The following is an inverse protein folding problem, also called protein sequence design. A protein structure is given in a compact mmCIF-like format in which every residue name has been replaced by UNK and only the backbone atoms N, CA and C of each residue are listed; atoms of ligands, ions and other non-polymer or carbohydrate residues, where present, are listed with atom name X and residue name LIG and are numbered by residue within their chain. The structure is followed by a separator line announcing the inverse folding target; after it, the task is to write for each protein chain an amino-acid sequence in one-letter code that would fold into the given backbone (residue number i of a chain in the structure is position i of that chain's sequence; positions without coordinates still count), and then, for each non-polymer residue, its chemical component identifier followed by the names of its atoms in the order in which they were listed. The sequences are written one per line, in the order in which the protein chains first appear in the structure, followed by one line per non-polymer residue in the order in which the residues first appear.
data_IF_605812125790
#
_entry.id   IF_605812125790
#
_cell.length_a   1.000
_cell.length_b   1.000
_cell.length_c   1.000
_cell.angle_alpha   90.00
_cell.angle_beta   90.00
_cell.angle_gamma   90.00
#
_symmetry.space_group_name_H-M   'P 1'
#
loop_
_entity.id
_entity.type
_entity.pdbx_description
1 polymer ?
#
# COMPACT_ATOMS: atom_id res chain seq x y z
N UNK A 1 9.95 -25.20 -4.98
CA UNK A 1 8.79 -24.80 -4.82
C UNK A 1 8.83 -23.23 -3.88
N UNK A 2 8.18 -21.81 -4.16
CA UNK A 2 7.85 -21.21 -3.48
C UNK A 2 6.57 -21.33 -2.49
N UNK A 3 7.11 -20.00 -1.07
CA UNK A 3 5.66 -20.47 -0.17
C UNK A 3 5.00 -19.21 -0.46
N UNK A 4 3.93 -19.07 -0.21
CA UNK A 4 2.84 -17.63 -0.61
C UNK A 4 3.41 -16.82 0.93
N UNK A 5 4.31 -15.53 -0.02
CA UNK A 5 4.12 -14.44 1.31
C UNK A 5 3.38 -13.73 1.63
N UNK A 6 3.32 -12.61 2.81
CA UNK A 6 2.02 -12.46 3.30
C UNK A 6 2.06 -11.19 3.41
N UNK A 7 1.34 -10.40 3.06
CA UNK A 7 1.46 -8.80 3.08
C UNK A 7 0.57 -7.92 3.49
N UNK A 8 0.48 -7.07 4.77
CA UNK A 8 -0.67 -6.04 4.63
C UNK A 8 -0.03 -4.83 3.84
N UNK A 9 -1.14 -4.10 3.56
CA UNK A 9 -1.10 -3.09 2.75
C UNK A 9 -1.69 -1.98 3.19
N UNK A 10 -1.62 -0.81 2.61
CA UNK A 10 -2.47 0.47 4.02
C UNK A 10 -2.48 1.61 2.18
N UNK A 11 -3.76 1.76 2.33
CA UNK A 11 -4.00 3.23 1.38
C UNK A 11 -4.71 3.94 2.18
N UNK A 12 -3.84 5.19 2.61
CA UNK A 12 -3.93 6.36 2.95
C UNK A 12 -4.56 7.05 2.14
N UNK A 13 -5.30 8.02 2.14
CA UNK A 13 -6.65 8.61 1.09
C UNK A 13 -6.86 10.03 2.14
N UNK A 14 -6.82 10.72 1.11
CA UNK A 14 -7.32 12.56 1.54
C UNK A 14 -8.07 12.90 0.46
N UNK A 15 -9.44 12.63 0.64
CA UNK A 15 -10.27 13.36 -0.32
C UNK A 15 -10.23 12.15 -2.05
N UNK A 16 -10.06 13.24 -2.50
CA UNK A 16 -9.49 12.60 -4.16
C UNK A 16 -8.24 11.75 -4.39
N UNK A 17 -7.04 12.07 -3.58
CA UNK A 17 -5.77 11.97 -3.40
C UNK A 17 -5.25 10.46 -1.95
N UNK A 18 -4.59 10.01 -3.14
CA UNK A 18 -4.09 9.06 -2.28
C UNK A 18 -2.50 9.00 -2.12
N UNK A 19 -2.02 8.51 -0.91
CA UNK A 19 -0.59 8.46 -0.49
C UNK A 19 0.43 7.86 -0.71
N UNK A 20 1.15 8.12 -1.98
CA UNK A 20 1.84 6.56 -2.76
C UNK A 20 3.44 6.71 -2.42
N UNK A 21 4.12 5.61 -2.63
CA UNK A 21 5.83 5.91 -1.89
C UNK A 21 5.99 5.35 -3.72
N UNK A 22 7.06 6.01 -4.23
CA UNK A 22 7.69 5.62 -4.96
C UNK A 22 9.08 5.04 -4.64
N UNK A 23 8.86 3.84 -4.84
CA UNK A 23 10.33 2.94 -4.65
C UNK A 23 11.47 3.29 -4.93
N UNK A 24 12.26 3.14 -4.43
CA UNK A 24 13.86 3.49 -4.90
C UNK A 24 14.67 1.90 -4.87
N UNK A 25 13.94 0.73 -3.91
CA UNK A 25 14.05 -0.42 -4.50
C UNK A 25 13.54 -1.68 -4.88
N UNK A 26 14.45 -2.93 -5.14
CA UNK A 26 13.65 -3.38 -5.78
C UNK A 26 12.76 -4.51 -4.58
N UNK A 27 11.76 -5.20 -5.03
CA UNK A 27 10.75 -4.71 -6.24
C UNK A 27 10.42 -3.53 -6.58
N UNK A 28 10.01 -3.19 -8.06
CA UNK A 28 9.04 -2.24 -8.26
C UNK A 28 9.87 -0.91 -8.20
N UNK A 29 11.11 -0.74 -8.34
CA UNK A 29 12.29 0.32 -7.94
C UNK A 29 11.17 1.26 -9.62
N UNK A 30 11.01 2.67 -8.57
CA UNK A 30 10.76 3.60 -9.60
C UNK A 30 8.94 3.69 -9.70
N UNK A 31 8.32 2.62 -9.58
CA UNK A 31 7.31 2.43 -9.45
C UNK A 31 6.35 3.10 -7.97
N UNK A 32 5.21 3.74 -7.79
CA UNK A 32 4.30 4.31 -6.84
C UNK A 32 3.67 2.77 -6.51
N UNK A 33 3.35 3.00 -5.21
CA UNK A 33 2.97 1.53 -4.42
C UNK A 33 2.04 2.38 -2.98
N UNK A 34 1.20 1.95 -2.56
CA UNK A 34 0.36 1.98 -1.21
C UNK A 34 1.64 1.33 -0.43
N UNK A 35 2.07 1.99 1.13
CA UNK A 35 2.67 1.98 2.33
C UNK A 35 2.06 0.47 2.57
N UNK A 36 3.06 -0.34 3.48
CA UNK A 36 2.79 -1.59 3.54
C UNK A 36 4.21 -2.16 3.15
N UNK A 37 3.95 -3.68 3.82
CA UNK A 37 4.98 -4.90 3.62
C UNK A 37 4.88 -5.95 4.21
N UNK A 38 5.45 -6.78 4.53
CA UNK A 38 5.42 -8.29 4.89
C UNK A 38 4.89 -8.32 6.05
N UNK A 39 4.64 -9.96 6.99
CA UNK A 39 4.00 -9.67 8.60
C UNK A 39 5.37 -10.43 8.85
N UNK A 40 5.15 -10.05 10.35
CA UNK A 40 6.54 -10.51 11.08
C UNK A 40 5.89 -11.49 11.79
N UNK A 41 6.64 -12.74 11.95
CA UNK A 41 5.92 -13.89 13.05
C UNK A 41 5.21 -13.34 13.62
N UNK A 42 4.06 -14.01 14.29
CA UNK A 42 3.35 -13.79 15.67
C UNK A 42 2.47 -12.53 14.93
N UNK A 43 2.56 -12.02 13.98
CA UNK A 43 2.03 -10.37 13.64
C UNK A 43 0.75 -10.41 13.24
N UNK A 44 0.02 -9.94 13.53
CA UNK A 44 -1.84 -10.13 12.85
C UNK A 44 -1.56 -9.48 11.30
N UNK A 45 -2.65 -9.35 10.83
CA UNK A 45 -2.36 -8.35 8.93
C UNK A 45 -2.49 -6.72 9.66
N UNK A 46 -3.40 -6.57 10.39
CA UNK A 46 -3.76 -5.04 11.21
C UNK A 46 -2.94 -4.79 11.65
N UNK A 47 -2.18 -5.03 12.70
CA UNK A 47 -0.78 -4.81 13.81
C UNK A 47 0.41 -4.56 12.47
N UNK A 48 0.95 -5.32 11.21
CA UNK A 48 1.48 -5.21 10.02
C UNK A 48 1.27 -3.74 9.65
N UNK A 49 -0.10 -3.78 8.68
CA UNK A 49 -0.59 -2.57 8.41
C UNK A 49 0.05 -1.01 8.98
N UNK A 50 -0.47 -1.39 10.60
CA UNK A 50 0.07 0.16 11.73
C UNK A 50 1.95 0.43 11.58
N UNK A 51 2.52 -1.16 12.09
CA UNK A 51 3.67 -1.16 12.26
C UNK A 51 4.70 -0.33 10.97
N UNK A 52 3.81 -0.81 9.58
CA UNK A 52 4.24 -0.44 8.24
C UNK A 52 4.30 1.30 7.94
N UNK A 53 2.89 1.54 8.34
CA UNK A 53 2.64 3.10 8.12
C UNK A 53 3.93 3.73 9.02
N UNK A 54 3.56 3.36 9.98
CA UNK A 54 4.73 4.09 11.23
C UNK A 54 6.26 4.06 10.96
N UNK A 55 6.43 3.01 10.21
CA UNK A 55 7.92 2.73 9.61
C UNK A 55 7.96 3.71 8.68
N UNK A 56 7.35 3.87 7.53
CA UNK A 56 7.62 4.29 6.42
C UNK A 56 7.02 5.78 6.56
N UNK A 57 5.84 6.32 7.27
CA UNK A 57 5.64 7.70 7.16
C UNK A 57 5.86 8.23 8.46
N UNK A 58 5.90 7.96 9.87
CA UNK A 58 5.75 8.36 10.90
C UNK A 58 4.51 8.39 11.63
N UNK A 59 3.63 8.00 10.85
CA UNK A 59 2.10 8.65 11.55
C UNK A 59 2.05 6.91 11.71
N UNK A 60 0.67 7.91 13.01
CA UNK A 60 -0.02 6.88 13.60
C UNK A 60 -1.22 6.99 13.51
N UNK A 61 -2.34 5.80 13.02
CA UNK A 61 -3.55 5.85 12.66
C UNK A 61 -4.44 4.81 13.72
N UNK A 62 -5.15 5.29 14.54
CA UNK A 62 -5.84 4.01 14.80
C UNK A 62 -7.01 2.83 14.07
N UNK A 63 -7.73 3.88 13.63
CA UNK A 63 -8.77 2.94 12.84
C UNK A 63 -8.45 3.10 11.24
N UNK A 64 -8.26 1.55 11.17
CA UNK A 64 -7.64 1.17 10.00
C UNK A 64 -8.95 0.10 9.33
N UNK A 65 -9.55 0.33 8.45
CA UNK A 65 -10.72 -0.10 7.73
C UNK A 65 -10.30 -1.68 6.56
N UNK A 66 -10.64 -2.47 6.92
CA UNK A 66 -10.36 -4.06 6.25
C UNK A 66 -11.23 -3.52 5.05
N UNK A 67 -10.61 -3.94 3.85
CA UNK A 67 -10.69 -3.79 2.36
C UNK A 67 -11.61 -4.95 1.69
N UNK A 68 -10.17 -5.78 1.87
CA UNK A 68 -10.60 -6.68 1.60
C UNK A 68 -8.93 -7.84 1.21
N UNK A 69 -9.14 -8.88 0.66
CA UNK A 69 -7.53 -9.64 0.38
C UNK A 69 -7.36 -9.80 -1.46
N UNK A 70 -5.89 -9.39 -1.52
CA UNK A 70 -5.65 -9.39 -2.92
C UNK A 70 -4.45 -10.96 -3.04
N UNK A 71 -4.78 -11.61 -3.56
CA UNK A 71 -3.92 -12.77 -4.28
C UNK A 71 -3.41 -12.65 -5.41
N UNK A 72 -1.97 -12.71 -5.46
CA UNK A 72 -1.33 -12.69 -6.40
C UNK A 72 -0.32 -13.68 -6.99
N UNK A 73 -1.05 -14.87 -7.72
CA UNK A 73 -0.40 -16.27 -8.10
C UNK A 73 0.61 -16.21 -9.34
N UNK A 74 1.55 -16.53 -9.40
CA UNK A 74 2.57 -16.26 -10.95
C UNK A 74 3.03 -17.36 -10.62
N UNK A 75 3.23 -18.31 -11.53
CA UNK A 75 4.50 -19.78 -11.70
C UNK A 75 5.50 -19.12 -11.64
N UNK A 76 5.88 -17.86 -11.94
CA UNK A 76 7.77 -17.86 -11.81
C UNK A 76 7.63 -16.47 -11.03
N UNK A 77 7.03 -15.76 -11.11
CA UNK A 77 7.48 -14.57 -10.32
C UNK A 77 6.46 -13.73 -8.94
N UNK A 78 5.29 -14.23 -8.69
CA UNK A 78 4.90 -13.69 -7.57
C UNK A 78 3.71 -14.56 -7.17
N UNK A 79 4.17 -14.80 -5.50
CA UNK A 79 3.07 -15.32 -4.92
C UNK A 79 2.88 -14.97 -3.62
N UNK A 80 2.01 -13.83 -3.73
CA UNK A 80 1.52 -13.39 -2.25
C UNK A 80 0.22 -13.01 -2.01
N UNK A 81 0.01 -13.13 -0.72
CA UNK A 81 -1.54 -12.75 -0.39
C UNK A 81 -1.39 -11.42 0.60
N UNK A 82 -2.14 -10.39 0.32
CA UNK A 82 -1.86 -8.94 0.90
C UNK A 82 -3.15 -8.61 1.35
N UNK A 83 -3.13 -8.43 2.48
CA UNK A 83 -4.29 -8.01 3.34
C UNK A 83 -4.82 -6.28 3.36
N UNK A 84 -5.83 -5.73 2.68
CA UNK A 84 -5.59 -4.31 2.14
C UNK A 84 -6.35 -3.82 2.99
N UNK A 85 -6.20 -2.05 3.34
CA UNK A 85 -6.48 -1.97 4.73
C UNK A 85 -6.62 -0.17 4.21
N UNK A 86 -7.54 0.42 4.51
CA UNK A 86 -7.59 1.59 3.76
C UNK A 86 -7.82 2.81 5.46
N UNK A 87 -7.06 4.05 4.97
CA UNK A 87 -6.82 5.21 6.09
C UNK A 87 -7.70 6.43 5.34
N UNK A 88 -8.58 7.30 5.70
CA UNK A 88 -9.38 8.15 5.69
C UNK A 88 -8.71 9.19 6.62
N UNK A 89 -7.62 10.35 5.82
CA UNK A 89 -7.33 11.38 6.95
C UNK A 89 -7.23 12.43 6.56
N UNK A 90 -6.75 13.71 6.89
CA UNK A 90 -7.13 15.06 6.49
C UNK A 90 -5.76 15.49 6.88
N UNK A 91 -5.05 14.79 6.77
CA UNK A 91 -3.43 15.06 6.83
C UNK A 91 -3.08 15.38 5.33
N UNK A 92 -2.57 16.72 5.14
CA UNK A 92 -1.67 17.44 3.65
C UNK A 92 -0.11 17.06 3.84
N UNK A 93 0.58 17.27 4.86
CA UNK A 93 1.86 16.73 5.22
C UNK A 93 2.29 16.19 4.17
N UNK A 94 3.73 15.71 3.81
CA UNK A 94 4.12 14.69 3.19
C UNK A 94 5.65 14.75 4.37
N UNK A 95 5.27 12.83 4.80
CA UNK A 95 6.39 12.57 5.62
C UNK A 95 7.71 12.24 4.58
N UNK A 96 8.47 11.87 5.51
CA UNK A 96 9.81 11.75 4.70
C UNK A 96 9.85 10.00 5.12
N UNK A 97 10.56 9.41 4.26
CA UNK A 97 10.63 7.92 3.97
C UNK A 97 11.81 7.39 3.62
N UNK A 98 12.35 6.72 3.95
CA UNK A 98 13.84 6.10 3.99
C UNK A 98 13.68 4.75 2.54
N UNK A 99 12.00 4.92 2.44
CA UNK A 99 11.80 3.77 1.55
C UNK A 99 12.00 4.19 0.19
N UNK A 100 12.03 5.30 0.02
CA UNK A 100 11.72 6.14 -1.51
C UNK A 100 10.51 7.74 -1.07
N UNK A 101 10.15 8.25 -2.11
CA UNK A 101 9.52 9.22 -1.98
C UNK A 101 8.19 9.10 -1.68
N UNK A 102 7.83 9.66 -0.75
CA UNK A 102 5.68 9.88 -0.39
C UNK A 102 5.22 11.11 -1.24
N UNK A 103 4.32 10.80 -1.94
CA UNK A 103 3.39 12.17 -2.66
C UNK A 103 2.23 12.14 -2.74
N UNK A 104 1.29 12.69 -3.00
CA UNK A 104 -0.01 12.77 -2.87
C UNK A 104 -0.45 13.03 -3.79
N UNK A 105 -1.08 11.89 -4.41
CA UNK A 105 -1.56 12.03 -5.73
C UNK A 105 -2.66 11.59 -6.34
N UNK A 106 -3.29 12.65 -6.95
CA UNK A 106 -5.28 12.51 -7.39
C UNK A 106 -5.39 11.02 -7.90
N UNK A 107 -6.66 10.84 -7.63
CA UNK A 107 -7.28 9.44 -8.45
C UNK A 107 -6.93 9.51 -10.17
N UNK A 108 -7.00 10.45 -10.46
CA UNK A 108 -7.18 11.52 -12.44
C UNK A 108 -5.41 11.02 -12.63
N UNK A 109 -4.10 10.80 -11.32
CA UNK A 109 -3.19 11.04 -12.15
C UNK A 109 -2.84 9.57 -11.99
N UNK A 110 -3.41 8.59 -11.17
CA UNK A 110 -2.91 7.46 -11.17
C UNK A 110 -2.87 6.30 -12.29
N UNK A 111 -3.73 6.61 -13.53
CA UNK A 111 -3.65 6.09 -14.63
C UNK A 111 -2.46 6.53 -15.52
N UNK A 112 -1.52 7.16 -15.21
CA UNK A 112 -1.00 7.91 -15.94
C UNK A 112 0.95 7.51 -15.13
N UNK A 113 0.46 6.89 -14.13
CA UNK A 113 2.06 6.86 -13.39
C UNK A 113 2.61 5.25 -12.98
N UNK A 114 3.87 4.90 -13.38
CA UNK A 114 4.06 4.05 -13.10
C UNK A 114 3.77 3.19 -11.70
N UNK A 115 2.84 2.47 -11.82
CA UNK A 115 2.34 1.11 -10.71
C UNK A 115 2.47 -0.25 -11.03
N UNK A 116 2.72 -1.29 -10.04
CA UNK A 116 2.42 -2.61 -10.60
C UNK A 116 1.16 -2.79 -10.81
N UNK A 117 1.14 -3.56 -11.74
CA UNK A 117 -0.28 -3.88 -12.59
C UNK A 117 -1.73 -4.59 -11.30
N UNK A 118 -1.33 -4.83 -10.64
CA UNK A 118 -2.34 -5.37 -9.67
C UNK A 118 -2.60 -4.35 -8.82
N UNK A 119 -1.75 -3.17 -8.29
CA UNK A 119 -2.38 -1.98 -7.58
C UNK A 119 -3.46 -1.47 -8.35
N UNK A 120 -3.78 -1.84 -9.68
CA UNK A 120 -5.10 -0.83 -10.28
C UNK A 120 -6.01 -1.30 -9.49
N UNK A 121 -5.74 -2.66 -9.18
CA UNK A 121 -7.07 -3.38 -8.73
C UNK A 121 -7.82 -2.82 -7.37
N UNK A 122 -6.69 -2.85 -6.89
CA UNK A 122 -6.44 -2.04 -5.68
C UNK A 122 -7.11 -0.64 -5.33
N UNK A 123 -6.90 0.33 -6.15
CA UNK A 123 -7.42 1.55 -5.97
C UNK A 123 -8.66 1.73 -7.07
N UNK A 124 -9.00 0.92 -7.92
CA UNK A 124 -9.86 1.02 -8.31
C UNK A 124 -11.07 0.81 -7.27
N UNK A 125 -11.12 -0.39 -6.95
CA UNK A 125 -12.08 -0.85 -5.51
C UNK A 125 -12.40 0.05 -4.76
N UNK A 126 -11.19 0.86 -4.04
CA UNK A 126 -11.53 2.05 -3.44
C UNK A 126 -11.95 3.09 -3.67
N UNK A 127 -11.89 3.71 -5.15
CA UNK A 127 -12.26 5.06 -5.66
C UNK A 127 -13.56 4.21 -6.23
N UNK A 128 -14.26 3.32 -6.56
CA UNK A 128 -15.37 3.03 -6.82
C UNK A 128 -16.33 2.56 -5.81
N UNK A 129 -16.20 2.41 -3.96
CA UNK A 129 -16.61 1.83 -3.55
C UNK A 129 -16.52 3.38 -2.73
N UNK A 130 -16.25 4.57 -3.04
CA UNK A 130 -16.53 5.27 -2.17
C UNK A 130 -17.09 6.85 -2.98
#
# INVERSE_FOLDING_TARGET
MSTKKIASLCVIKNKSKFLLLKRINEPNIGKYVPVGGKLKDHETPKKAAKREVFEETGLKFNKLEFCGVLTETSPTNYNWISYIYLVETDIVDIPKSNEGKLEWLDFKEIKNIPTPKTDDIIYKYIIDKK
#
